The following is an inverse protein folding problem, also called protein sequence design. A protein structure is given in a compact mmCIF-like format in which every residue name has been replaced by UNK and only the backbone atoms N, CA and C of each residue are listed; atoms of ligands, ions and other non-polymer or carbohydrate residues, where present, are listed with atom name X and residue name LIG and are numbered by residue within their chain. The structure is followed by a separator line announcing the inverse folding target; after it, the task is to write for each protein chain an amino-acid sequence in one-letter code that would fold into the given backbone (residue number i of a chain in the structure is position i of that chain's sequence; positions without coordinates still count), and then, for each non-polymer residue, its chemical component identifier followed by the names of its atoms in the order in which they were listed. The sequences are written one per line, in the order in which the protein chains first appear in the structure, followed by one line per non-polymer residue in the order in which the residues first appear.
data_IF_168991006809
#
_entry.id   IF_168991006809
#
_cell.length_a   1.000
_cell.length_b   1.000
_cell.length_c   1.000
_cell.angle_alpha   90.00
_cell.angle_beta   90.00
_cell.angle_gamma   90.00
#
_symmetry.space_group_name_H-M   'P 1'
#
loop_
_entity.id
_entity.type
_entity.pdbx_description
1 polymer ?
#
# COMPACT_ATOMS: atom_id res chain seq x y z
N UNK A 1 33.79 2.46 13.28
CA UNK A 1 34.21 1.65 12.30
C UNK A 1 34.06 0.01 12.25
N UNK A 2 33.71 -0.39 13.85
CA UNK A 2 33.22 -2.22 14.00
C UNK A 2 31.73 -2.15 13.40
N UNK A 3 30.95 -1.44 13.33
CA UNK A 3 29.15 -1.63 13.01
C UNK A 3 29.21 -1.07 11.63
N UNK A 4 30.04 -0.53 10.95
CA UNK A 4 29.55 -0.25 9.29
C UNK A 4 30.13 -1.61 8.38
N UNK A 5 31.38 -2.31 9.62
CA UNK A 5 31.94 -2.91 8.97
C UNK A 5 30.59 -4.24 8.69
N UNK A 6 30.33 -4.66 9.66
CA UNK A 6 29.50 -5.90 10.21
C UNK A 6 27.83 -5.25 9.55
N UNK A 7 27.40 -4.26 9.32
CA UNK A 7 26.54 -3.99 8.33
C UNK A 7 26.72 -4.16 6.72
N UNK A 8 27.97 -4.28 6.53
CA UNK A 8 27.88 -4.64 5.16
C UNK A 8 28.34 -5.65 4.40
N UNK A 9 28.81 -6.35 5.84
CA UNK A 9 29.21 -8.40 5.54
C UNK A 9 27.78 -9.06 6.31
N UNK A 10 26.68 -7.91 7.04
CA UNK A 10 25.41 -9.15 6.99
C UNK A 10 24.74 -8.60 5.07
N UNK A 11 25.41 -7.37 5.03
CA UNK A 11 24.45 -6.34 3.60
C UNK A 11 24.67 -7.73 2.18
N UNK A 12 26.10 -8.21 2.34
CA UNK A 12 26.58 -9.32 1.23
C UNK A 12 26.54 -10.73 1.34
N UNK A 13 26.39 -11.06 2.75
CA UNK A 13 25.85 -12.69 3.40
C UNK A 13 23.91 -12.57 3.13
N UNK A 14 23.94 -11.54 3.05
CA UNK A 14 21.92 -11.11 2.45
C UNK A 14 21.99 -11.17 1.01
N UNK A 15 23.09 -10.60 0.31
CA UNK A 15 22.98 -10.55 -0.80
C UNK A 15 23.05 -11.94 -1.75
N UNK A 16 24.25 -12.48 -0.98
CA UNK A 16 24.54 -14.33 -1.22
C UNK A 16 23.06 -15.17 -1.18
N UNK A 17 22.34 -14.78 -0.44
CA UNK A 17 21.07 -16.02 0.12
C UNK A 17 19.54 -15.44 -0.39
N UNK A 18 19.78 -14.05 -1.05
CA UNK A 18 19.21 -13.78 -2.16
C UNK A 18 19.26 -13.91 -3.46
N UNK A 19 20.16 -14.89 -3.89
CA UNK A 19 20.55 -15.19 -5.39
C UNK A 19 20.00 -16.96 -5.14
N UNK A 20 18.64 -16.51 -5.99
CA UNK A 20 18.44 -17.81 -6.22
C UNK A 20 19.35 -18.79 -6.96
N UNK A 21 19.26 -19.59 -6.86
CA UNK A 21 20.47 -21.26 -7.19
C UNK A 21 20.04 -21.16 -8.96
N UNK A 22 21.43 -20.62 -9.56
CA UNK A 22 21.37 -20.23 -11.12
C UNK A 22 21.07 -22.10 -11.56
N UNK A 23 19.80 -22.24 -12.02
CA UNK A 23 18.96 -23.09 -12.88
C UNK A 23 17.92 -23.39 -12.84
N UNK A 24 17.10 -22.16 -12.83
CA UNK A 24 15.36 -21.84 -13.26
C UNK A 24 15.77 -21.84 -14.92
N UNK A 25 15.40 -23.16 -15.11
CA UNK A 25 14.93 -23.29 -17.01
C UNK A 25 14.76 -21.98 -17.40
N UNK A 26 15.23 -21.86 -18.65
CA UNK A 26 14.43 -20.27 -19.43
C UNK A 26 13.15 -20.09 -19.37
N UNK A 27 12.59 -21.40 -19.57
CA UNK A 27 11.12 -21.89 -20.12
C UNK A 27 10.29 -21.13 -18.25
N UNK A 28 11.08 -21.20 -17.34
CA UNK A 28 10.31 -20.96 -16.16
C UNK A 28 10.15 -19.64 -16.01
N UNK A 29 11.29 -18.82 -16.12
CA UNK A 29 11.31 -17.25 -16.41
C UNK A 29 10.74 -16.97 -17.31
N UNK A 30 10.79 -17.33 -18.59
CA UNK A 30 9.48 -16.81 -19.54
C UNK A 30 7.44 -16.95 -19.22
N UNK A 31 7.72 -18.16 -18.28
CA UNK A 31 6.29 -18.11 -17.82
C UNK A 31 6.56 -17.25 -16.48
N UNK A 32 7.08 -16.85 -15.39
CA UNK A 32 7.06 -16.02 -14.54
C UNK A 32 6.65 -14.69 -15.20
N UNK A 33 7.80 -14.40 -15.86
CA UNK A 33 7.44 -12.57 -16.76
C UNK A 33 5.92 -12.45 -17.03
N UNK A 34 5.07 -14.21 -17.69
CA UNK A 34 3.87 -13.75 -18.38
C UNK A 34 3.09 -13.64 -17.46
N UNK A 35 3.16 -14.34 -15.75
CA UNK A 35 2.49 -13.81 -14.98
C UNK A 35 2.53 -12.60 -14.25
N UNK A 36 3.86 -11.89 -14.54
CA UNK A 36 3.95 -10.66 -14.19
C UNK A 36 3.23 -9.57 -14.68
N UNK A 37 3.37 -9.82 -16.05
CA UNK A 37 2.43 -8.90 -16.88
C UNK A 37 0.68 -8.96 -16.58
N UNK A 38 1.11 -10.05 -16.65
CA UNK A 38 -0.83 -10.76 -16.37
C UNK A 38 -1.23 -10.24 -15.24
N UNK A 39 -0.40 -9.43 -13.76
CA UNK A 39 -0.96 -9.61 -12.68
C UNK A 39 -0.88 -8.05 -12.45
N UNK A 40 -0.30 -7.60 -13.60
CA UNK A 40 0.10 -6.22 -13.48
C UNK A 40 -0.66 -5.47 -14.48
N UNK A 41 -1.35 -6.14 -15.57
CA UNK A 41 -2.59 -5.47 -16.11
C UNK A 41 -4.01 -5.90 -15.47
N UNK A 42 -4.29 -6.73 -14.31
CA UNK A 42 -5.39 -6.83 -13.40
C UNK A 42 -5.25 -5.74 -12.39
N UNK A 43 -3.69 -5.58 -11.38
CA UNK A 43 -3.91 -4.34 -10.65
C UNK A 43 -4.33 -2.66 -11.58
N UNK A 44 -3.81 -2.68 -12.95
CA UNK A 44 -3.70 -1.39 -13.47
C UNK A 44 -5.07 -1.74 -13.88
N UNK A 45 -6.08 -2.80 -13.99
CA UNK A 45 -7.29 -2.94 -14.34
C UNK A 45 -8.16 -2.18 -13.48
N UNK A 46 -8.46 -2.24 -12.26
CA UNK A 46 -8.88 -1.55 -11.39
C UNK A 46 -8.83 -0.13 -10.97
N UNK A 47 -7.68 0.56 -11.04
CA UNK A 47 -7.39 2.01 -11.32
C UNK A 47 -8.08 2.69 -12.88
N UNK A 48 -7.92 1.84 -13.88
CA UNK A 48 -8.31 2.56 -15.46
C UNK A 48 -9.59 2.83 -15.25
N UNK A 49 -10.15 1.41 -14.77
CA UNK A 49 -11.90 1.94 -15.17
C UNK A 49 -12.76 2.74 -13.98
N UNK A 50 -12.07 3.24 -12.96
CA UNK A 50 -12.42 4.51 -12.16
C UNK A 50 -12.08 5.36 -12.74
N UNK A 51 -11.04 5.63 -13.61
CA UNK A 51 -10.74 6.91 -14.33
C UNK A 51 -11.36 7.31 -15.24
N UNK A 52 -11.62 6.19 -16.34
CA UNK A 52 -12.33 6.41 -17.51
C UNK A 52 -14.15 6.59 -17.31
N UNK A 53 -14.83 6.20 -15.93
CA UNK A 53 -15.69 6.28 -15.43
C UNK A 53 -16.64 7.54 -14.29
N UNK A 54 -16.40 8.42 -13.80
CA UNK A 54 -16.96 9.56 -12.90
C UNK A 54 -17.66 9.29 -12.03
N UNK A 55 -19.11 8.72 -13.18
CA UNK A 55 -20.21 8.22 -12.29
C UNK A 55 -19.74 6.88 -11.79
N UNK A 56 -20.80 6.06 -10.93
CA UNK A 56 -20.85 5.00 -10.32
C UNK A 56 -21.98 4.18 -11.31
N UNK A 57 -20.92 3.77 -12.35
CA UNK A 57 -21.22 2.94 -13.57
C UNK A 57 -21.17 1.27 -13.38
N UNK A 58 -21.79 0.90 -13.75
CA UNK A 58 -21.99 -1.01 -13.69
C UNK A 58 -20.68 -0.99 -13.98
N UNK A 59 -19.93 -0.21 -14.71
CA UNK A 59 -18.09 -0.80 -14.81
C UNK A 59 -17.84 -1.25 -14.17
N UNK A 60 -17.86 -0.61 -12.77
CA UNK A 60 -16.92 -0.11 -11.60
C UNK A 60 -17.13 -1.65 -10.64
N UNK A 61 -19.14 -1.69 -10.87
CA UNK A 61 -18.92 -2.60 -9.89
C UNK A 61 -18.85 -4.16 -10.90
N UNK A 62 -18.26 -4.18 -12.20
CA UNK A 62 -18.38 -5.21 -13.09
C UNK A 62 -16.93 -5.75 -12.81
N UNK A 63 -15.63 -5.34 -12.31
CA UNK A 63 -14.45 -5.84 -11.81
C UNK A 63 -14.35 -6.60 -10.94
N UNK A 64 -14.73 -6.03 -9.56
CA UNK A 64 -14.71 -7.05 -8.66
C UNK A 64 -15.77 -8.76 -8.84
N UNK A 65 -16.90 -8.60 -9.44
CA UNK A 65 -17.71 -9.80 -9.76
C UNK A 65 -16.83 -10.14 -10.79
N UNK A 66 -15.68 -9.64 -12.07
CA UNK A 66 -15.01 -10.32 -12.69
C UNK A 66 -14.05 -11.19 -11.99
N UNK A 67 -13.22 -10.71 -10.70
CA UNK A 67 -12.33 -11.06 -10.10
C UNK A 67 -13.13 -12.26 -9.26
N UNK A 68 -14.60 -12.37 -8.67
CA UNK A 68 -15.23 -12.88 -7.78
C UNK A 68 -15.17 -14.00 -8.50
N UNK A 69 -15.69 -14.51 -9.82
CA UNK A 69 -15.94 -15.47 -11.07
C UNK A 69 -14.93 -16.15 -11.23
N UNK A 70 -13.79 -15.35 -11.58
CA UNK A 70 -12.84 -15.88 -11.94
C UNK A 70 -12.10 -16.91 -10.72
N UNK A 71 -12.31 -15.96 -9.38
CA UNK A 71 -11.41 -16.82 -8.01
C UNK A 71 -12.04 -17.95 -7.94
N UNK A 72 -13.46 -18.23 -7.89
CA UNK A 72 -14.45 -19.25 -7.95
C UNK A 72 -14.22 -20.32 -8.74
N UNK A 73 -14.18 -19.86 -10.40
CA UNK A 73 -13.50 -21.05 -11.43
C UNK A 73 -12.57 -21.66 -11.48
N UNK A 74 -11.36 -20.90 -10.75
CA UNK A 74 -9.64 -20.97 -10.30
C UNK A 74 -9.79 -22.12 -8.84
N UNK A 75 -10.64 -21.96 -8.30
CA UNK A 75 -10.65 -22.39 -6.66
C UNK A 75 -11.19 -23.96 -7.35
N UNK A 76 -12.12 -23.88 -8.14
CA UNK A 76 -13.25 -25.39 -8.57
C UNK A 76 -12.01 -26.65 -9.37
N UNK A 77 -11.45 -25.49 -9.93
CA UNK A 77 -10.20 -26.32 -10.87
C UNK A 77 -9.42 -26.99 -10.34
N UNK A 78 -8.78 -28.21 -10.19
CA UNK A 78 -7.32 -28.85 -9.23
C UNK A 78 -6.15 -28.06 -10.17
N UNK A 79 -6.25 -28.51 -11.43
CA UNK A 79 -4.85 -28.09 -11.67
C UNK A 79 -4.53 -26.35 -11.91
N UNK A 80 -5.54 -25.29 -11.89
CA UNK A 80 -5.10 -24.02 -11.62
C UNK A 80 -5.80 -23.97 -10.11
N UNK A 81 -5.66 -24.25 -9.52
CA UNK A 81 -5.63 -23.97 -7.95
C UNK A 81 -5.03 -23.13 -7.07
N UNK A 82 -3.46 -23.19 -7.85
CA UNK A 82 -2.69 -22.46 -7.46
C UNK A 82 -2.71 -20.99 -7.05
N UNK A 83 -3.64 -20.30 -8.23
CA UNK A 83 -3.85 -19.10 -8.67
C UNK A 83 -4.88 -18.48 -7.76
N UNK A 84 -5.44 -19.16 -7.52
CA UNK A 84 -7.01 -18.62 -6.64
C UNK A 84 -6.53 -17.30 -5.48
N UNK A 85 -5.90 -17.69 -4.90
CA UNK A 85 -5.62 -17.27 -3.89
C UNK A 85 -5.13 -15.92 -4.35
N UNK A 86 -4.51 -15.29 -5.23
CA UNK A 86 -4.03 -14.08 -6.18
C UNK A 86 -5.14 -13.39 -6.67
N UNK A 87 -6.40 -14.23 -7.49
CA UNK A 87 -7.49 -13.89 -7.98
C UNK A 87 -8.23 -13.40 -7.10
N UNK A 88 -8.04 -14.26 -5.43
CA UNK A 88 -9.16 -13.55 -4.43
C UNK A 88 -8.45 -12.20 -4.05
N UNK A 89 -7.16 -11.86 -4.12
CA UNK A 89 -6.75 -11.12 -3.59
C UNK A 89 -6.66 -9.64 -4.48
N UNK A 90 -7.16 -9.82 -5.93
CA UNK A 90 -7.58 -8.68 -6.90
C UNK A 90 -9.36 -8.86 -6.83
N UNK A 91 -9.91 -9.62 -6.22
CA UNK A 91 -11.09 -9.61 -5.90
C UNK A 91 -11.43 -8.73 -4.42
N UNK A 92 -10.37 -8.98 -3.38
CA UNK A 92 -10.81 -7.94 -2.62
C UNK A 92 -10.57 -6.92 -2.23
N UNK A 93 -9.46 -6.45 -3.22
CA UNK A 93 -8.96 -4.90 -3.44
C UNK A 93 -9.53 -3.96 -4.22
N UNK A 94 -10.24 -5.18 -5.51
CA UNK A 94 -11.07 -4.17 -6.50
C UNK A 94 -12.45 -3.89 -5.81
N UNK A 95 -12.80 -5.14 -4.64
CA UNK A 95 -14.27 -4.94 -4.24
C UNK A 95 -14.04 -3.80 -2.79
N UNK A 96 -13.14 -3.47 -2.44
CA UNK A 96 -12.36 -2.37 -0.97
C UNK A 96 -12.81 -1.08 -1.59
N UNK A 97 -12.05 -0.88 -2.94
CA UNK A 97 -11.69 0.02 -4.14
C UNK A 97 -13.04 0.63 -4.01
N UNK A 98 -14.44 -0.41 -4.74
CA UNK A 98 -15.82 -0.17 -5.33
C UNK A 98 -16.05 0.39 -4.35
N UNK A 99 -16.78 -0.20 -3.05
CA UNK A 99 -17.04 0.20 -1.91
C UNK A 99 -16.55 1.49 -0.99
N UNK A 100 -15.33 1.64 -1.27
CA UNK A 100 -14.57 3.36 -0.86
C UNK A 100 -15.57 3.88 -1.74
N UNK A 101 -15.09 4.03 -3.16
CA UNK A 101 -15.45 5.13 -3.89
C UNK A 101 -17.62 5.19 -3.04
N UNK A 102 -17.75 4.18 -3.17
CA UNK A 102 -19.48 4.44 -3.18
C UNK A 102 -19.86 4.91 -1.60
N UNK A 103 -19.19 4.93 -0.84
CA UNK A 103 -19.45 5.39 0.34
C UNK A 103 -18.61 7.18 0.21
N UNK A 104 -17.15 7.05 0.17
CA UNK A 104 -16.77 8.87 -0.04
C UNK A 104 -17.10 9.44 -0.85
N UNK A 105 -17.23 9.32 -1.63
CA UNK A 105 -17.87 10.19 -3.00
C UNK A 105 -19.35 10.13 -2.96
N UNK A 106 -20.00 10.31 -2.04
CA UNK A 106 -21.52 10.49 -1.81
C UNK A 106 -21.28 11.44 -0.99
N UNK A 107 -22.36 12.53 -1.88
CA UNK A 107 -22.42 14.16 -1.56
C UNK A 107 -22.86 14.15 0.38
N UNK A 108 -23.11 13.11 0.95
CA UNK A 108 -22.99 13.20 2.40
C UNK A 108 -21.35 13.22 3.18
N UNK A 109 -20.44 12.83 2.46
CA UNK A 109 -19.10 13.14 2.76
C UNK A 109 -18.37 14.21 3.06
N UNK A 110 -18.89 15.15 1.96
CA UNK A 110 -18.21 16.30 1.03
C UNK A 110 -18.20 17.31 2.36
N UNK A 111 -19.05 17.71 3.18
CA UNK A 111 -19.10 18.81 4.24
C UNK A 111 -18.00 17.96 5.20
N UNK A 112 -17.57 16.89 5.47
CA UNK A 112 -16.60 16.91 6.42
C UNK A 112 -14.88 17.09 6.35
N UNK A 113 -15.00 17.09 5.10
CA UNK A 113 -13.93 17.64 3.90
C UNK A 113 -13.34 19.23 4.78
N UNK A 114 -14.05 19.35 4.66
CA UNK A 114 -14.60 21.51 5.21
C UNK A 114 -13.58 21.57 6.92
N UNK A 115 -13.46 21.23 7.81
CA UNK A 115 -12.55 20.86 8.77
C UNK A 115 -11.86 19.81 9.20
N UNK A 116 -11.05 20.89 10.51
CA UNK A 116 -9.77 19.76 10.98
C UNK A 116 -10.70 18.19 11.38
N UNK A 117 -11.37 18.14 12.17
CA UNK A 117 -12.10 17.26 12.85
C UNK A 117 -13.07 16.54 12.00
N UNK A 118 -13.57 17.04 10.74
CA UNK A 118 -14.42 16.34 10.06
C UNK A 118 -13.52 15.47 8.69
N UNK A 119 -12.07 16.38 8.89
CA UNK A 119 -10.90 15.17 8.15
C UNK A 119 -10.12 14.43 8.56
N UNK A 120 -10.63 13.98 10.02
CA UNK A 120 -9.82 12.79 10.87
C UNK A 120 -11.22 11.67 10.79
N UNK A 121 -12.58 12.27 11.02
CA UNK A 121 -13.70 11.24 10.87
C UNK A 121 -14.00 10.72 9.36
N UNK A 122 -13.50 11.64 8.24
CA UNK A 122 -13.39 10.80 6.94
C UNK A 122 -12.02 9.97 6.48
N UNK A 123 -11.13 10.26 7.29
CA UNK A 123 -9.68 9.29 6.56
C UNK A 123 -10.17 8.03 7.79
N UNK A 124 -10.90 8.28 9.37
CA UNK A 124 -11.43 7.20 9.81
C UNK A 124 -12.28 6.02 9.53
N UNK A 125 -13.35 7.03 8.66
CA UNK A 125 -14.43 6.07 7.90
C UNK A 125 -13.47 6.13 7.08
N UNK A 126 -12.87 6.10 5.84
CA UNK A 126 -11.97 5.64 4.72
C UNK A 126 -11.28 4.33 5.24
N UNK A 127 -10.55 4.61 6.37
CA UNK A 127 -9.60 3.58 6.63
C UNK A 127 -10.49 2.05 7.09
N UNK A 128 -11.31 2.50 8.23
CA UNK A 128 -12.42 1.16 8.60
C UNK A 128 -13.00 0.65 7.05
N UNK A 129 -13.61 1.16 6.30
CA UNK A 129 -14.06 0.80 4.97
C UNK A 129 -12.88 0.08 4.21
N UNK A 130 -11.41 -0.04 4.06
CA UNK A 130 -10.75 -0.57 3.80
C UNK A 130 -10.33 -1.52 4.67
N UNK A 131 -10.15 -1.37 5.74
CA UNK A 131 -9.57 -2.42 6.52
C UNK A 131 -10.55 -3.91 6.81
N UNK A 132 -12.04 -3.47 7.67
CA UNK A 132 -12.77 -4.33 7.96
C UNK A 132 -13.20 -5.27 6.54
N UNK A 133 -13.09 -5.40 5.50
CA UNK A 133 -13.20 -5.99 4.33
C UNK A 133 -12.59 -6.53 3.54
N UNK A 134 -11.41 -5.94 4.21
CA UNK A 134 -9.93 -6.96 3.92
C UNK A 134 -9.47 -8.03 4.64
N UNK A 135 -10.43 -7.55 6.60
CA UNK A 135 -10.05 -8.67 7.32
C UNK A 135 -10.89 -9.87 7.20
N UNK A 136 -12.25 -9.65 6.86
CA UNK A 136 -13.28 -10.35 6.85
C UNK A 136 -12.86 -11.26 5.92
N UNK A 137 -13.10 -10.95 4.89
CA UNK A 137 -12.64 -11.44 3.97
C UNK A 137 -11.35 -12.55 3.92
N UNK A 138 -10.41 -11.95 4.36
CA UNK A 138 -9.05 -13.23 4.44
C UNK A 138 -9.39 -14.08 5.51
N UNK A 139 -10.60 -13.88 6.37
CA UNK A 139 -10.88 -14.48 7.22
C UNK A 139 -11.39 -15.77 6.73
N UNK A 140 -12.89 -15.24 6.19
CA UNK A 140 -14.07 -15.91 5.18
C UNK A 140 -13.26 -16.93 4.43
N UNK A 141 -11.81 -16.64 3.62
CA UNK A 141 -11.44 -17.51 2.85
C UNK A 141 -10.43 -18.88 3.67
N UNK A 142 -10.78 -18.81 4.70
CA UNK A 142 -9.87 -19.51 5.34
C UNK A 142 -8.57 -19.24 5.65
N UNK A 143 -8.27 -17.90 5.33
CA UNK A 143 -6.63 -17.80 5.51
C UNK A 143 -6.14 -17.33 6.90
N UNK A 144 -5.54 -17.03 7.41
CA UNK A 144 -4.91 -16.45 8.65
C UNK A 144 -4.50 -15.02 8.50
N UNK A 145 -4.87 -14.26 9.60
CA UNK A 145 -4.32 -13.10 9.61
C UNK A 145 -2.64 -12.93 9.40
N UNK A 146 -2.02 -14.00 9.13
CA UNK A 146 -0.56 -13.82 8.85
C UNK A 146 -0.20 -14.31 7.99
N UNK A 147 -1.01 -14.43 6.87
CA UNK A 147 -1.10 -14.11 5.60
C UNK A 147 -1.24 -12.93 4.63
N UNK A 148 -1.63 -11.81 5.39
CA UNK A 148 -1.39 -10.76 5.39
C UNK A 148 -0.59 -9.67 5.99
N UNK A 149 0.03 -10.37 6.58
CA UNK A 149 1.33 -9.60 7.67
C UNK A 149 0.57 -9.28 8.92
N UNK A 150 -0.54 -9.05 9.27
CA UNK A 150 -0.55 -9.36 10.65
C UNK A 150 -0.52 -9.62 11.76
N UNK A 151 0.96 -9.99 11.86
CA UNK A 151 1.04 -10.50 13.11
C UNK A 151 2.58 -10.38 13.50
N UNK A 152 3.15 -10.95 14.87
CA UNK A 152 3.97 -9.70 15.05
C UNK A 152 5.15 -9.33 14.79
N UNK A 153 5.58 -10.67 13.73
CA UNK A 153 7.35 -10.52 13.43
C UNK A 153 8.22 -10.33 14.03
N UNK A 154 9.21 -9.33 13.54
CA UNK A 154 10.23 -8.73 14.00
C UNK A 154 10.17 -6.96 14.85
N UNK A 155 9.15 -7.23 15.56
CA UNK A 155 8.53 -5.95 16.33
C UNK A 155 9.87 -4.74 16.25
N UNK A 156 10.97 -4.92 16.88
CA UNK A 156 12.21 -4.18 17.53
C UNK A 156 12.58 -3.15 16.48
N UNK A 157 12.79 -4.13 14.97
CA UNK A 157 13.45 -3.98 13.63
C UNK A 157 12.36 -2.77 13.12
N UNK A 158 11.20 -3.34 13.05
CA UNK A 158 10.18 -2.84 12.60
C UNK A 158 9.71 -1.26 13.19
N UNK A 159 9.58 -1.27 14.45
CA UNK A 159 9.25 -0.14 15.19
C UNK A 159 10.57 0.75 15.07
N UNK A 160 11.88 0.53 15.23
CA UNK A 160 13.00 1.34 15.12
C UNK A 160 12.90 1.94 13.77
N UNK A 161 12.71 1.20 12.56
CA UNK A 161 12.78 2.05 11.52
C UNK A 161 11.47 2.70 11.09
N UNK A 162 10.71 1.96 11.64
CA UNK A 162 9.32 2.81 11.10
C UNK A 162 9.19 4.13 12.00
N UNK A 163 9.70 3.90 13.45
CA UNK A 163 9.60 5.49 14.18
C UNK A 163 10.89 6.37 13.96
N UNK A 164 11.56 5.55 13.49
CA UNK A 164 13.04 6.83 12.99
C UNK A 164 12.85 7.39 11.59
N UNK A 165 12.10 6.68 10.46
CA UNK A 165 11.40 7.78 9.43
C UNK A 165 10.50 8.17 9.25
N UNK A 166 9.22 7.71 10.34
CA UNK A 166 8.27 8.81 10.84
C UNK A 166 8.74 9.90 11.83
N UNK A 167 9.66 10.27 11.88
CA UNK A 167 10.21 11.18 12.84
C UNK A 167 11.38 12.23 11.90
N UNK A 168 11.19 11.67 11.46
CA UNK A 168 12.62 11.81 10.34
C UNK A 168 11.48 12.75 8.80
N UNK A 169 10.42 12.50 8.54
CA UNK A 169 9.30 12.76 7.52
C UNK A 169 8.63 14.02 8.87
N UNK A 170 8.47 13.76 9.92
CA UNK A 170 7.76 15.26 10.54
C UNK A 170 8.42 15.91 10.87
N UNK A 171 9.78 16.02 11.50
CA UNK A 171 10.27 17.29 11.39
C UNK A 171 11.29 18.13 10.70
N UNK A 172 11.35 17.32 9.27
CA UNK A 172 11.48 18.26 8.04
C UNK A 172 10.00 18.89 7.81
N UNK A 173 8.90 17.88 8.07
CA UNK A 173 7.87 18.67 7.75
C UNK A 173 7.59 20.17 8.51
N UNK A 174 7.47 20.19 9.77
CA UNK A 174 8.26 21.03 10.44
C UNK A 174 9.29 22.27 10.04
N UNK A 175 10.29 21.90 9.72
CA UNK A 175 11.42 22.90 9.39
C UNK A 175 10.64 23.67 8.02
N UNK A 176 9.53 22.89 7.44
CA UNK A 176 9.73 23.35 5.80
C UNK A 176 8.72 24.12 6.47
N UNK A 177 7.65 23.86 7.33
CA UNK A 177 6.29 24.53 7.60
C UNK A 177 6.50 25.92 8.20
N UNK A 178 7.42 25.67 9.02
CA UNK A 178 7.72 27.18 9.56
C UNK A 178 8.96 27.65 8.90
N UNK A 179 9.81 27.70 8.49
CA UNK A 179 11.02 28.39 7.82
C UNK A 179 10.88 28.30 6.45
N UNK A 180 9.62 28.07 5.54
CA UNK A 180 9.94 28.11 4.47
C UNK A 180 8.28 28.22 4.03
N UNK A 181 7.55 27.94 5.18
CA UNK A 181 5.72 28.50 4.40
C UNK A 181 5.23 29.21 5.43
N UNK A 182 6.20 29.67 6.24
CA UNK A 182 5.97 30.67 7.29
C UNK A 182 4.83 30.71 8.17
N UNK A 183 4.75 29.15 8.58
CA UNK A 183 3.30 28.78 9.49
C UNK A 183 3.92 29.03 10.92
N UNK A 184 3.49 29.25 11.91
CA UNK A 184 3.77 29.84 13.20
C UNK A 184 4.29 28.63 14.16
N UNK A 185 5.03 28.46 15.30
CA UNK A 185 5.17 26.72 15.36
C UNK A 185 4.11 27.06 16.38
N UNK A 186 3.44 27.72 17.11
CA UNK A 186 2.16 27.25 17.66
C UNK A 186 1.12 26.44 16.87
N UNK A 187 0.66 26.82 15.52
CA UNK A 187 0.01 26.56 14.47
C UNK A 187 0.23 25.15 14.38
N UNK A 188 1.63 24.87 14.13
CA UNK A 188 2.25 23.55 13.37
C UNK A 188 1.72 22.59 14.78
N UNK A 189 2.21 23.29 15.84
CA UNK A 189 2.06 22.53 16.97
C UNK A 189 0.51 21.67 17.08
N UNK A 190 -0.30 22.77 17.24
CA UNK A 190 -1.68 22.71 17.23
C UNK A 190 -2.02 21.79 15.88
N UNK A 191 -1.89 21.45 14.83
CA UNK A 191 -1.74 20.29 13.75
C UNK A 191 -1.39 19.63 14.02
N UNK A 192 -0.16 19.34 14.74
CA UNK A 192 0.39 17.88 14.96
C UNK A 192 -0.42 16.89 15.54
N UNK A 193 -1.26 16.51 16.28
CA UNK A 193 -2.11 15.62 16.68
C UNK A 193 -3.13 14.88 15.70
N UNK A 194 -4.10 15.85 14.82
CA UNK A 194 -4.37 15.59 13.62
C UNK A 194 -3.26 15.13 12.53
N UNK A 195 -2.58 16.11 12.05
CA UNK A 195 -1.54 15.01 11.03
C UNK A 195 -1.03 13.85 11.73
N UNK A 196 -0.69 12.99 12.92
CA UNK A 196 -0.64 12.02 13.17
C UNK A 196 -1.53 11.14 13.22
N UNK A 197 -2.57 11.17 13.40
CA UNK A 197 -4.33 10.48 13.13
C UNK A 197 -3.73 10.07 11.72
N UNK A 198 -4.02 11.11 10.59
CA UNK A 198 -4.16 11.44 9.33
C UNK A 198 -3.56 10.39 8.84
N UNK A 199 -2.10 10.45 9.33
CA UNK A 199 -1.03 10.06 8.77
C UNK A 199 -0.76 8.58 9.53
N UNK A 200 -1.11 8.06 10.25
CA UNK A 200 -0.81 6.43 11.08
C UNK A 200 -2.44 5.62 10.39
N UNK A 201 -3.43 6.33 10.14
CA UNK A 201 -4.50 4.97 9.77
C UNK A 201 -4.19 5.39 8.24
N UNK A 202 -3.49 6.08 7.63
CA UNK A 202 -3.30 6.26 5.88
C UNK A 202 -2.08 4.92 5.74
N UNK A 203 -0.89 5.36 6.53
CA UNK A 203 -0.03 4.19 6.56
C UNK A 203 -0.41 2.96 6.92
N UNK A 204 -1.62 2.93 7.76
CA UNK A 204 -1.53 1.08 7.89
C UNK A 204 -2.53 0.57 7.16
N UNK A 205 -3.69 1.73 6.58
CA UNK A 205 -4.64 1.18 5.72
C UNK A 205 -3.99 1.17 4.38
N UNK A 206 -3.11 1.73 3.96
CA UNK A 206 -1.96 1.65 2.42
C UNK A 206 -1.48 -0.18 2.11
N UNK A 207 -0.67 0.14 3.75
CA UNK A 207 0.17 -1.28 3.87
C UNK A 207 -0.52 -2.32 3.46
N UNK A 208 -1.54 -2.27 4.56
CA UNK A 208 -2.50 -3.42 4.14
C UNK A 208 -3.18 -3.98 2.83
N UNK A 209 -3.76 -2.92 2.19
CA UNK A 209 -4.09 -2.78 1.19
C UNK A 209 -3.10 -3.33 0.07
N UNK A 210 -2.05 -2.61 0.04
CA UNK A 210 -1.83 -2.84 -1.62
C UNK A 210 -0.64 -3.88 -0.92
N UNK A 211 0.02 -4.28 0.13
CA UNK A 211 1.24 -4.87 0.33
C UNK A 211 0.61 -6.21 1.32
N UNK A 212 0.04 -5.85 1.77
CA UNK A 212 -0.27 -6.85 3.05
C UNK A 212 -1.14 -8.24 2.27
N UNK A 213 -2.03 -7.65 1.19
CA UNK A 213 -3.05 -8.35 0.89
C UNK A 213 -2.40 -9.32 0.01
N UNK A 214 -1.26 -8.80 -1.36
CA UNK A 214 -1.00 -9.39 -1.93
C UNK A 214 0.80 -10.06 -1.95
N UNK A 215 1.77 -9.28 -1.09
CA UNK A 215 3.25 -9.98 -1.18
C UNK A 215 3.29 -11.29 -1.09
N UNK A 216 2.59 -11.78 0.14
CA UNK A 216 2.84 -13.42 0.05
C UNK A 216 1.88 -14.04 -0.84
N UNK A 217 0.98 -13.61 -1.31
CA UNK A 217 0.17 -14.96 -2.61
C UNK A 217 0.84 -14.56 -3.91
N UNK A 218 1.43 -13.41 -4.25
CA UNK A 218 2.37 -13.35 -5.44
C UNK A 218 3.43 -14.45 -5.00
N UNK A 219 4.37 -14.73 -3.66
CA UNK A 219 5.82 -14.88 -3.46
C UNK A 219 5.64 -16.59 -4.42
N UNK A 220 5.16 -17.64 -4.05
CA UNK A 220 4.82 -18.96 -4.50
C UNK A 220 5.36 -19.04 -6.01
N UNK A 221 3.92 -17.92 -6.89
CA UNK A 221 4.28 -17.53 -8.08
C UNK A 221 5.31 -17.01 -9.54
N UNK A 222 5.99 -15.96 -8.16
CA UNK A 222 6.62 -15.01 -9.36
C UNK A 222 8.18 -15.19 -7.79
N UNK A 223 8.18 -15.56 -7.00
CA UNK A 223 9.22 -14.98 -5.97
C UNK A 223 8.94 -13.88 -5.75
N UNK A 224 10.22 -13.54 -4.42
CA UNK A 224 10.20 -12.85 -3.68
C UNK A 224 10.74 -11.31 -4.51
N UNK A 225 11.72 -11.32 -5.12
CA UNK A 225 11.93 -10.14 -6.19
C UNK A 225 11.22 -9.58 -6.73
N UNK A 226 10.23 -10.48 -7.54
CA UNK A 226 9.47 -10.39 -8.63
C UNK A 226 7.76 -9.99 -8.09
N UNK A 227 7.69 -10.79 -7.15
CA UNK A 227 6.88 -10.05 -6.58
C UNK A 227 6.28 -8.36 -5.26
N UNK A 228 8.23 -7.86 -4.76
CA UNK A 228 8.10 -7.00 -4.66
C UNK A 228 7.86 -5.89 -5.59
N UNK A 229 8.90 -6.26 -7.07
CA UNK A 229 9.04 -5.32 -7.94
C UNK A 229 7.61 -4.83 -8.55
N UNK A 230 6.39 -6.09 -8.34
CA UNK A 230 5.03 -6.14 -8.52
C UNK A 230 4.43 -5.22 -8.46
N UNK A 231 4.12 -5.37 -6.69
CA UNK A 231 3.17 -4.50 -6.60
C UNK A 231 3.52 -3.15 -6.19
N UNK A 232 4.88 -2.62 -6.58
CA UNK A 232 5.62 -1.43 -6.57
C UNK A 232 4.94 -0.22 -7.77
N UNK A 233 4.60 -0.78 -8.88
CA UNK A 233 4.02 -0.04 -10.00
C UNK A 233 2.46 -0.01 -9.97
N UNK A 234 1.76 -0.89 -9.02
CA UNK A 234 0.40 -0.84 -8.42
C UNK A 234 0.18 -0.26 -7.51
N UNK A 235 1.19 0.17 -6.87
CA UNK A 235 1.15 1.65 -5.55
C UNK A 235 1.24 2.75 -6.61
N UNK A 236 2.28 2.89 -7.35
CA UNK A 236 2.25 3.99 -7.89
C UNK A 236 1.62 4.33 -8.65
N UNK A 237 0.74 3.84 -9.39
CA UNK A 237 0.04 3.77 -9.93
C UNK A 237 -2.24 4.75 -9.40
N UNK A 238 -2.19 4.18 -7.97
CA UNK A 238 -2.63 4.56 -7.50
C UNK A 238 -2.75 6.16 -6.98
N UNK A 239 -1.53 6.73 -7.00
CA UNK A 239 -1.41 8.31 -7.00
C UNK A 239 -1.71 8.78 -8.36
N UNK A 240 -1.92 8.49 -8.99
CA UNK A 240 -2.30 9.13 -10.51
C UNK A 240 -3.87 9.61 -10.71
N UNK A 241 -4.14 8.93 -9.70
CA UNK A 241 -5.76 10.22 -9.74
C UNK A 241 -5.74 11.40 -9.68
N UNK A 242 -4.81 11.87 -9.14
CA UNK A 242 -3.89 13.82 -9.65
C UNK A 242 -3.80 13.89 -10.90
N UNK A 243 -4.52 15.18 -11.53
CA UNK A 243 -3.99 15.82 -12.73
C UNK A 243 -2.77 15.46 -13.28
N UNK A 244 -2.26 15.08 -14.65
CA UNK A 244 -1.62 15.01 -15.92
C UNK A 244 -0.66 16.24 -15.47
N UNK A 245 0.52 16.02 -13.97
CA UNK A 245 1.25 17.51 -14.24
C UNK A 245 3.06 17.06 -14.45
N UNK A 246 3.80 18.18 -14.66
CA UNK A 246 5.44 17.30 -14.80
C UNK A 246 5.67 16.75 -13.06
N UNK A 247 4.67 17.02 -12.07
CA UNK A 247 5.07 17.09 -10.52
C UNK A 247 4.59 15.84 -10.14
N UNK A 248 3.88 15.24 -11.06
CA UNK A 248 2.94 13.82 -11.16
C UNK A 248 3.71 12.73 -11.25
N UNK A 249 4.69 12.93 -12.77
CA UNK A 249 6.02 11.67 -12.21
C UNK A 249 7.04 12.13 -12.10
N UNK A 250 7.32 12.81 -11.06
CA UNK A 250 8.18 12.88 -9.74
C UNK A 250 7.75 12.11 -8.89
N UNK A 251 6.21 12.27 -8.44
CA UNK A 251 5.17 11.66 -7.29
C UNK A 251 5.82 10.18 -7.47
N UNK A 252 5.21 9.66 -8.93
CA UNK A 252 4.93 8.26 -9.38
C UNK A 252 6.37 7.61 -9.25
N UNK A 253 7.38 8.20 -9.49
CA UNK A 253 8.69 7.66 -9.31
C UNK A 253 9.05 7.72 -7.63
N UNK A 254 8.92 8.58 -6.71
CA UNK A 254 9.30 8.82 -5.31
C UNK A 254 8.27 7.58 -4.76
N UNK A 255 6.86 7.44 -5.31
CA UNK A 255 5.67 6.19 -4.55
C UNK A 255 6.97 4.81 -5.38
N UNK A 256 6.81 4.55 -6.41
CA UNK A 256 7.22 3.50 -6.71
C UNK A 256 8.87 2.75 -6.13
N UNK A 257 9.56 3.81 -5.84
CA UNK A 257 10.62 3.50 -4.88
C UNK A 257 10.37 2.88 -3.57
N UNK A 258 9.67 4.34 -2.54
CA UNK A 258 8.84 4.02 -1.36
C UNK A 258 8.37 2.38 -1.75
N UNK A 259 7.49 2.31 -2.32
CA UNK A 259 6.60 0.95 -2.43
C UNK A 259 8.23 -0.51 -2.44
N UNK A 260 9.09 -0.50 -3.39
CA UNK A 260 9.93 -1.89 -3.26
C UNK A 260 10.31 -1.37 -2.26
N UNK A 261 11.02 -0.32 -1.10
CA UNK A 261 11.51 -0.31 0.39
C UNK A 261 10.31 -1.00 1.12
N UNK A 262 9.20 -0.49 1.17
CA UNK A 262 8.30 -0.39 2.38
C UNK A 262 8.04 -2.33 1.95
N UNK A 263 7.83 -2.44 0.94
CA UNK A 263 7.63 -4.06 0.65
C UNK A 263 9.05 -5.16 0.94
N UNK A 264 9.86 -4.52 0.78
CA UNK A 264 11.28 -4.84 1.70
C UNK A 264 11.15 -6.04 3.21
N UNK A 265 11.14 -3.85 3.53
CA UNK A 265 10.84 -3.63 4.96
C UNK A 265 9.64 -5.03 5.50
N UNK A 266 8.39 -5.00 5.02
CA UNK A 266 7.32 -5.61 5.40
C UNK A 266 8.06 -6.89 5.58
N UNK A 267 8.38 -7.53 4.24
CA UNK A 267 8.90 -8.73 4.16
C UNK A 267 10.31 -9.30 4.91
N UNK A 268 11.18 -8.28 5.40
CA UNK A 268 12.15 -8.45 6.27
C UNK A 268 12.04 -8.63 7.55
N UNK A 269 10.89 -7.75 8.13
CA UNK A 269 10.08 -7.89 10.03
C UNK A 269 9.29 -8.94 9.85
N UNK A 270 9.11 -9.09 8.78
CA UNK A 270 7.20 -10.34 9.08
C UNK A 270 5.94 -9.79 9.25
N UNK A 271 5.73 -8.98 9.42
CA UNK A 271 4.90 -7.63 10.01
C UNK A 271 4.72 -6.35 9.41
N UNK A 272 3.43 -5.81 9.58
CA UNK A 272 2.68 -4.52 8.77
C UNK A 272 3.67 -2.97 9.35
N UNK A 273 3.75 -3.62 11.04
CA UNK A 273 4.33 -2.17 11.77
C UNK A 273 4.94 -1.11 11.17
N UNK A 274 6.47 -2.07 10.66
CA UNK A 274 7.24 -1.09 10.64
C UNK A 274 7.06 -0.21 8.95
N UNK A 275 6.59 -0.86 7.91
CA UNK A 275 6.26 -0.67 6.59
C UNK A 275 5.27 0.80 7.06
N UNK A 276 4.29 0.26 7.65
CA UNK A 276 2.73 1.30 7.90
C UNK A 276 3.60 2.54 8.74
N UNK A 277 4.40 2.36 9.89
CA UNK A 277 5.00 3.20 10.39
C UNK A 277 6.28 4.36 9.21
N UNK A 278 6.75 3.93 8.29
CA UNK A 278 7.25 4.49 6.93
C UNK A 278 6.49 5.17 6.40
N UNK A 279 5.08 4.56 5.82
CA UNK A 279 4.27 5.11 4.98
C UNK A 279 3.38 5.99 6.00
N UNK A 280 3.08 6.25 6.92
CA UNK A 280 2.51 7.60 8.02
C UNK A 280 3.70 8.70 7.55
N UNK A 281 5.04 8.13 7.83
CA UNK A 281 5.63 9.38 7.63
C UNK A 281 5.49 10.15 6.34
N UNK A 282 6.25 9.29 5.05
CA UNK A 282 5.82 10.14 3.80
C UNK A 282 4.88 10.61 3.46
N UNK A 283 3.33 10.56 3.94
CA UNK A 283 2.39 11.04 3.80
C UNK A 283 2.02 12.25 4.21
N UNK A 284 2.85 12.54 5.69
CA UNK A 284 3.06 14.00 6.56
C UNK A 284 3.14 15.16 6.17
N UNK A 285 3.85 14.90 4.94
CA UNK A 285 3.65 16.52 3.92
C UNK A 285 2.86 16.60 3.11
N UNK A 286 1.96 15.58 2.98
CA UNK A 286 0.72 15.82 1.97
C UNK A 286 -0.57 15.88 3.06
N UNK A 287 -0.23 15.38 4.06
CA UNK A 287 -1.44 16.17 5.56
C UNK A 287 -1.78 17.02 5.61
N UNK A 288 -0.24 17.63 6.05
CA UNK A 288 0.26 18.83 6.62
C UNK A 288 -0.24 20.00 5.09
N UNK A 289 -0.19 19.76 3.68
CA UNK A 289 -0.58 20.76 3.04
C UNK A 289 -2.41 20.84 2.97
N UNK A 290 -3.06 19.53 3.35
CA UNK A 290 -4.01 19.76 3.50
C UNK A 290 -4.97 20.41 4.36
N UNK A 291 -4.26 20.00 5.56
CA UNK A 291 -5.30 20.73 6.76
C UNK A 291 -4.75 22.21 7.14
N UNK A 292 -3.68 22.23 6.84
CA UNK A 292 -2.98 23.78 6.83
C UNK A 292 -3.75 24.97 5.81
N UNK A 293 -4.55 24.27 5.02
CA UNK A 293 -5.23 25.25 3.66
C UNK A 293 -6.92 25.14 4.99
N UNK A 294 -7.21 24.12 5.61
CA UNK A 294 -8.49 24.44 6.44
C UNK A 294 -8.37 25.57 7.90
N UNK A 295 -9.59 25.97 7.96
CA UNK A 295 -9.81 27.38 9.17
C UNK A 295 -10.61 26.40 10.41
#
# INVERSE_FOLDING_TARGET
MRCFKTLVQYGKQLWLRLEEKPGASTKGFRFRLGLYALFLLCGFLVFAVSSVSPDLSIGTAAIPLLFLLTTIALHGNVRFKTYWEVFFAFFVFSFVWFTRHLILDSASVHPFYATLGGNVVAQLVDTTVVIIPIVLLTLASGSGLSSIFLRKGDLKLGSVVGLMVLAIFYLLSAVVAISVAGMSPSRFLFLSPFLLVLALTNGFKEELWFRGLFLNKYEPLLGVRLSNFLQAPIFAMSVVEAEFSSVLIGIVLVSFFLGLGLGYLMRRTGSILGSSLCEAGSVIPIFLVVISALR
#
